data_IF_888040926185
#
_entry.id   IF_888040926185
#
_cell.length_a   1.000
_cell.length_b   1.000
_cell.length_c   1.000
_cell.angle_alpha   90.00
_cell.angle_beta   90.00
_cell.angle_gamma   90.00
#
_symmetry.space_group_name_H-M   'P 1'
#
loop_
_entity.id
_entity.type
_entity.pdbx_description
1 polymer ?
#
# COMPACT_ATOMS: atom_id res chain seq x y z
N UNK A 1 -33.88 -7.14 -60.21
CA UNK A 1 -33.03 -7.79 -58.47
C UNK A 1 -31.88 -6.58 -58.18
N UNK A 2 -32.55 -6.36 -57.16
CA UNK A 2 -32.34 -5.05 -56.56
C UNK A 2 -31.42 -5.77 -54.90
N UNK A 3 -30.16 -5.64 -54.79
CA UNK A 3 -29.62 -6.32 -53.77
C UNK A 3 -29.57 -5.70 -52.56
N UNK A 4 -29.86 -5.48 -51.33
CA UNK A 4 -30.12 -4.25 -50.42
C UNK A 4 -28.43 -5.05 -49.31
N UNK A 5 -27.96 -3.74 -49.60
CA UNK A 5 -26.60 -4.73 -48.54
C UNK A 5 -27.17 -4.08 -47.23
N UNK A 6 -27.35 -4.92 -46.17
CA UNK A 6 -27.83 -4.24 -44.96
C UNK A 6 -26.02 -4.19 -44.50
N UNK A 7 -25.85 -3.23 -43.68
CA UNK A 7 -24.40 -3.21 -42.85
C UNK A 7 -24.61 -3.24 -41.64
N UNK A 8 -24.51 -3.88 -41.00
CA UNK A 8 -24.55 -4.59 -39.35
C UNK A 8 -23.48 -3.96 -38.69
N UNK A 9 -23.11 -2.72 -38.78
CA UNK A 9 -22.39 -1.72 -37.62
C UNK A 9 -22.74 -2.25 -36.22
N UNK A 10 -21.64 -3.26 -36.08
CA UNK A 10 -21.16 -4.28 -34.48
C UNK A 10 -20.56 -3.13 -34.11
N UNK A 11 -20.90 -2.20 -32.75
CA UNK A 11 -20.77 -1.54 -31.93
C UNK A 11 -19.73 -2.15 -30.90
N UNK A 12 -18.54 -2.41 -31.25
CA UNK A 12 -17.96 -2.88 -30.29
C UNK A 12 -17.71 -1.82 -28.56
N UNK A 13 -18.52 -2.12 -27.53
CA UNK A 13 -18.73 -1.92 -26.66
C UNK A 13 -16.90 -2.03 -25.85
N UNK A 14 -16.15 -1.39 -25.96
CA UNK A 14 -15.08 -1.48 -25.42
C UNK A 14 -14.86 -0.97 -23.90
N UNK A 15 -15.61 -1.66 -22.88
CA UNK A 15 -15.70 -1.77 -21.52
C UNK A 15 -14.56 -1.55 -20.63
N UNK A 16 -13.90 -0.30 -21.02
CA UNK A 16 -12.90 -0.05 -19.77
C UNK A 16 -12.89 -0.45 -18.31
N UNK A 17 -12.77 -1.79 -17.83
CA UNK A 17 -13.14 -2.10 -16.42
C UNK A 17 -11.98 -1.57 -15.88
N UNK A 18 -12.52 -0.60 -15.21
CA UNK A 18 -11.42 -0.10 -14.13
C UNK A 18 -11.46 -0.52 -13.00
N UNK A 19 -10.47 -1.16 -12.62
CA UNK A 19 -10.06 -2.03 -10.92
C UNK A 19 -10.62 -0.99 -9.94
N UNK A 20 -11.79 -0.96 -9.34
CA UNK A 20 -12.15 -0.47 -8.03
C UNK A 20 -10.82 -0.22 -7.40
N UNK A 21 -10.55 1.39 -6.72
CA UNK A 21 -9.43 2.07 -5.97
C UNK A 21 -9.42 1.72 -4.38
N UNK A 22 -10.40 0.90 -3.93
CA UNK A 22 -11.33 0.37 -3.02
C UNK A 22 -12.07 -1.02 -2.71
N UNK A 23 -11.57 -1.93 -2.00
CA UNK A 23 -12.10 -2.99 -2.02
C UNK A 23 -12.42 -3.69 -0.21
N UNK A 24 -13.73 -3.67 -0.12
CA UNK A 24 -13.77 -4.20 1.07
C UNK A 24 -14.34 -5.96 1.29
N UNK A 25 -14.12 -6.43 2.06
CA UNK A 25 -14.39 -8.33 2.26
C UNK A 25 -14.39 -8.37 3.71
N UNK A 26 -15.20 -9.79 3.95
CA UNK A 26 -15.35 -9.97 5.27
C UNK A 26 -14.21 -11.52 5.65
N UNK A 27 -13.00 -10.85 6.59
CA UNK A 27 -12.24 -11.60 6.37
C UNK A 27 -12.69 -13.21 7.59
N UNK A 28 -12.02 -14.61 6.56
CA UNK A 28 -13.02 -15.93 6.74
C UNK A 28 -12.31 -16.14 8.42
N UNK A 29 -11.22 -15.65 8.53
CA UNK A 29 -10.58 -16.54 9.97
C UNK A 29 -10.73 -15.38 11.13
N UNK A 30 -10.72 -14.30 10.67
CA UNK A 30 -11.01 -13.21 11.93
C UNK A 30 -12.40 -12.93 11.65
N UNK A 31 -13.25 -13.12 11.15
CA UNK A 31 -14.44 -12.47 10.66
C UNK A 31 -14.72 -10.97 10.87
N UNK A 32 -13.55 -10.06 10.71
CA UNK A 32 -12.88 -8.60 10.49
C UNK A 32 -13.45 -8.48 9.23
N UNK A 33 -14.19 -7.00 9.09
CA UNK A 33 -14.51 -6.72 7.87
C UNK A 33 -13.42 -5.81 7.40
N UNK A 34 -12.52 -6.13 6.39
CA UNK A 34 -11.42 -5.53 6.03
C UNK A 34 -11.51 -4.42 4.77
N UNK A 35 -11.59 -3.16 4.95
CA UNK A 35 -11.08 -2.59 3.82
C UNK A 35 -9.89 -1.60 3.28
N UNK A 36 -9.54 -1.93 2.30
CA UNK A 36 -8.07 -1.79 1.61
C UNK A 36 -8.38 -0.90 -0.05
N UNK A 37 -7.47 0.22 0.50
CA UNK A 37 -6.74 1.07 -0.83
C UNK A 37 -6.34 -0.01 -1.51
N UNK A 38 -6.50 -0.13 -3.16
CA UNK A 38 -6.28 -1.69 -3.96
C UNK A 38 -4.90 -1.07 -4.84
N UNK A 39 -5.05 0.59 -4.79
CA UNK A 39 -3.54 1.44 -5.60
C UNK A 39 -2.82 2.39 -4.73
N UNK A 40 -1.60 1.47 -4.37
CA UNK A 40 -0.67 2.05 -2.93
C UNK A 40 -0.44 2.94 -3.97
N UNK A 41 0.91 3.63 -2.91
CA UNK A 41 1.61 4.47 -3.51
C UNK A 41 2.92 3.85 -3.89
N UNK A 42 3.83 4.01 -4.52
CA UNK A 42 4.61 2.93 -4.90
C UNK A 42 6.04 4.06 -4.48
N UNK A 43 6.66 3.42 -3.56
CA UNK A 43 8.19 3.92 -3.70
C UNK A 43 9.17 3.05 -4.18
N UNK A 44 10.85 3.61 -4.18
CA UNK A 44 11.77 3.07 -4.82
C UNK A 44 12.98 3.82 -3.98
N UNK A 45 13.69 3.16 -3.44
CA UNK A 45 14.90 3.15 -2.84
C UNK A 45 15.67 4.30 -3.58
N UNK A 46 16.17 5.39 -3.19
CA UNK A 46 17.03 6.52 -4.07
C UNK A 46 18.19 5.74 -5.10
N UNK A 47 18.93 5.00 -4.04
CA UNK A 47 20.37 4.67 -4.15
C UNK A 47 19.88 3.34 -4.48
N UNK A 48 20.66 2.35 -5.72
CA UNK A 48 20.89 1.30 -6.32
C UNK A 48 21.48 0.62 -4.66
N UNK A 49 21.30 -0.85 -5.01
CA UNK A 49 22.48 -1.54 -4.26
C UNK A 49 23.50 -1.70 -5.16
N UNK A 50 24.89 -1.07 -4.02
CA UNK A 50 26.39 -1.44 -4.39
C UNK A 50 26.50 -2.55 -5.78
N UNK A 51 26.24 -3.32 -4.94
CA UNK A 51 26.57 -5.03 -5.42
C UNK A 51 26.17 -5.71 -6.85
N UNK A 52 24.76 -5.47 -6.61
CA UNK A 52 24.04 -6.12 -7.51
C UNK A 52 23.05 -5.09 -8.24
N UNK A 53 23.22 -3.64 -8.72
CA UNK A 53 22.50 -3.05 -8.75
C UNK A 53 20.65 -2.49 -8.54
N UNK A 54 20.33 -3.93 -7.99
CA UNK A 54 19.30 -3.72 -7.62
C UNK A 54 18.74 -2.98 -6.32
N UNK A 55 17.23 -2.89 -6.90
CA UNK A 55 16.55 -1.49 -6.29
C UNK A 55 15.22 -2.02 -5.30
N UNK A 56 15.08 -1.56 -4.03
CA UNK A 56 14.06 -2.10 -3.37
C UNK A 56 13.06 -1.49 -3.06
N UNK A 57 11.67 -1.88 -3.01
CA UNK A 57 9.79 -0.84 -3.27
C UNK A 57 9.66 -0.71 -1.92
N UNK A 58 8.49 0.06 -1.37
CA UNK A 58 7.60 0.10 -0.74
C UNK A 58 6.38 0.29 -1.43
N UNK A 59 5.52 -0.83 -1.11
CA UNK A 59 4.50 0.14 -1.55
C UNK A 59 3.56 0.57 -0.24
N UNK A 60 2.88 1.78 -0.29
CA UNK A 60 2.73 1.91 1.30
C UNK A 60 0.46 2.29 0.84
N UNK A 61 -0.41 1.66 1.13
CA UNK A 61 -1.75 1.95 1.30
C UNK A 61 -2.55 1.78 2.55
N UNK A 62 -3.38 1.88 2.89
CA UNK A 62 -4.40 2.24 3.94
C UNK A 62 -5.38 0.88 4.12
N UNK A 63 -5.68 0.34 5.02
CA UNK A 63 -5.84 -0.24 5.37
C UNK A 63 -7.28 -0.03 6.95
N UNK A 64 -8.57 -0.15 6.84
CA UNK A 64 -9.16 -0.08 8.04
C UNK A 64 -9.62 -2.10 7.97
N UNK A 65 -9.55 -2.09 9.24
CA UNK A 65 -9.77 -3.33 10.17
C UNK A 65 -10.92 -3.45 11.28
N UNK A 66 -12.11 -3.42 10.75
CA UNK A 66 -13.39 -3.40 11.81
C UNK A 66 -13.87 -4.47 12.62
N UNK A 67 -13.66 -4.76 13.46
CA UNK A 67 -14.08 -5.98 14.53
C UNK A 67 -14.82 -5.64 15.14
N UNK A 68 -16.19 -6.48 15.11
CA UNK A 68 -17.33 -6.11 15.97
C UNK A 68 -17.52 -4.54 16.52
N UNK A 69 -17.52 -3.71 15.56
CA UNK A 69 -17.66 -2.01 15.35
C UNK A 69 -16.20 -1.21 15.73
N UNK A 70 -15.60 -2.44 16.51
CA UNK A 70 -13.70 -1.60 16.80
C UNK A 70 -13.03 -1.37 15.57
N UNK A 71 -13.08 -0.19 15.02
CA UNK A 71 -12.15 0.08 13.88
C UNK A 71 -10.86 0.36 14.02
N UNK A 72 -9.89 0.05 13.35
CA UNK A 72 -8.48 0.76 13.46
C UNK A 72 -7.88 0.47 12.26
N UNK A 73 -6.78 1.75 12.22
CA UNK A 73 -6.61 2.29 10.44
C UNK A 73 -5.27 2.05 10.54
N UNK A 74 -4.78 1.41 9.63
CA UNK A 74 -3.11 0.73 9.19
C UNK A 74 -3.03 1.48 7.73
N UNK A 75 -1.55 2.10 7.95
CA UNK A 75 -0.62 1.93 6.91
C UNK A 75 0.11 0.82 6.61
N UNK A 76 -0.14 0.22 5.75
CA UNK A 76 0.33 -1.31 5.21
C UNK A 76 1.40 -0.32 4.37
N UNK A 77 3.01 -1.01 4.54
CA UNK A 77 4.33 -1.12 3.49
C UNK A 77 4.25 -2.34 3.16
N UNK A 78 4.19 -2.73 1.71
CA UNK A 78 4.72 -4.11 0.87
C UNK A 78 5.90 -3.91 0.57
N UNK A 79 6.81 -4.72 1.07
CA UNK A 79 8.24 -4.76 0.55
C UNK A 79 8.56 -5.70 -0.06
N UNK A 80 9.26 -5.39 -1.37
CA UNK A 80 9.90 -5.86 -2.13
C UNK A 80 11.47 -5.32 -2.84
N UNK A 81 12.17 -6.66 -3.34
CA UNK A 81 13.28 -6.28 -3.98
C UNK A 81 13.67 -6.91 -5.70
N UNK A 82 13.51 -6.04 -7.04
CA UNK A 82 13.78 -6.76 -8.32
C UNK A 82 14.92 -7.18 -8.36
N UNK A 83 15.99 -7.71 -6.64
CA UNK A 83 17.09 -8.58 -6.60
C UNK A 83 16.50 -9.71 -5.87
N UNK A 84 17.73 -10.94 -6.27
CA UNK A 84 17.51 -12.07 -5.22
C UNK A 84 17.88 -11.73 -3.66
N UNK A 85 17.50 -11.42 -3.02
CA UNK A 85 18.31 -11.32 -1.56
C UNK A 85 18.23 -12.60 -0.62
N UNK A 86 19.33 -12.53 -0.19
CA UNK A 86 19.76 -14.02 0.97
C UNK A 86 18.29 -13.71 2.06
N UNK A 87 18.08 -14.58 2.99
CA UNK A 87 17.63 -14.35 4.47
C UNK A 87 17.94 -13.13 4.84
N UNK A 88 19.36 -13.05 5.15
CA UNK A 88 19.90 -11.98 6.10
C UNK A 88 19.66 -10.79 5.22
N UNK A 89 19.57 -10.51 4.06
CA UNK A 89 19.70 -9.21 3.62
C UNK A 89 17.91 -8.99 3.81
N UNK A 90 17.46 -10.13 3.83
CA UNK A 90 15.85 -9.78 4.17
C UNK A 90 15.43 -9.58 5.31
N UNK A 91 15.79 -10.39 5.93
CA UNK A 91 16.23 -9.31 8.13
C UNK A 91 16.05 -8.33 8.00
N UNK A 92 17.20 -7.78 7.24
CA UNK A 92 18.08 -6.78 7.63
C UNK A 92 17.15 -5.63 6.72
N UNK A 93 16.85 -5.67 5.60
CA UNK A 93 15.43 -4.79 4.69
C UNK A 93 14.05 -4.81 5.93
N UNK A 94 13.41 -5.71 5.88
CA UNK A 94 12.67 -5.45 7.04
C UNK A 94 12.53 -4.73 8.40
N UNK A 95 13.61 -5.33 9.03
CA UNK A 95 14.20 -4.84 10.23
C UNK A 95 14.51 -2.90 10.13
N UNK A 96 14.94 -2.64 8.96
CA UNK A 96 15.41 -1.13 8.53
C UNK A 96 13.31 -0.40 9.05
N UNK A 97 12.54 -1.13 8.53
CA UNK A 97 11.10 -0.49 8.68
C UNK A 97 10.53 -0.75 9.73
N UNK A 98 10.99 -1.21 11.13
CA UNK A 98 10.68 -1.11 12.46
C UNK A 98 10.50 0.50 12.58
N UNK A 99 10.60 1.14 12.14
CA UNK A 99 10.38 2.59 12.28
C UNK A 99 10.67 3.38 10.79
N UNK A 100 9.29 4.29 10.49
CA UNK A 100 9.74 5.25 9.36
C UNK A 100 9.25 6.13 9.89
N UNK A 101 9.89 7.32 8.80
CA UNK A 101 9.29 8.70 8.79
C UNK A 101 9.05 9.02 7.43
N UNK A 102 7.57 9.07 7.68
CA UNK A 102 6.99 9.22 6.23
C UNK A 102 6.99 10.96 5.57
N UNK A 103 8.15 11.82 4.91
CA UNK A 103 7.76 13.23 4.92
C UNK A 103 6.79 13.67 3.96
N UNK A 104 5.50 14.36 4.36
CA UNK A 104 4.43 14.76 4.26
C UNK A 104 4.44 16.11 3.34
N UNK A 105 4.61 16.44 2.39
CA UNK A 105 4.90 18.30 1.98
C UNK A 105 5.85 18.79 3.09
N UNK A 106 7.05 18.16 3.37
CA UNK A 106 7.91 18.67 4.57
C UNK A 106 7.74 18.65 5.89
N UNK A 107 6.57 18.12 6.03
CA UNK A 107 6.25 17.85 7.84
C UNK A 107 6.55 16.41 8.01
N UNK A 108 7.03 15.86 9.25
CA UNK A 108 7.98 14.09 9.16
C UNK A 108 6.80 13.48 9.81
N UNK A 109 5.97 12.72 9.30
CA UNK A 109 4.97 12.06 9.84
C UNK A 109 6.05 10.16 10.74
N UNK A 110 6.19 10.23 11.77
CA UNK A 110 7.13 9.00 12.17
C UNK A 110 6.18 8.17 13.13
N UNK A 111 6.42 7.34 12.58
CA UNK A 111 5.17 5.28 12.65
C UNK A 111 6.71 4.30 12.93
N UNK A 112 5.76 3.86 14.00
CA UNK A 112 6.16 2.83 14.33
C UNK A 112 5.14 1.64 14.44
N UNK A 113 6.43 0.79 13.63
CA UNK A 113 5.57 -0.89 13.35
C UNK A 113 5.56 -1.17 14.57
N UNK A 114 3.80 -2.14 14.19
CA UNK A 114 3.31 -3.03 14.98
C UNK A 114 4.14 -4.16 15.58
N UNK A 115 4.32 -4.42 16.40
CA UNK A 115 5.41 -5.35 17.04
C UNK A 115 4.77 -6.86 16.99
N UNK A 116 3.66 -6.69 17.30
CA UNK A 116 2.08 -7.95 17.19
C UNK A 116 2.05 -8.80 15.87
N UNK A 117 2.37 -10.17 16.10
CA UNK A 117 1.83 -11.10 14.64
C UNK A 117 0.17 -10.43 14.09
N UNK A 118 0.51 -10.33 12.79
CA UNK A 118 -0.29 -10.51 12.20
C UNK A 118 -1.90 -10.55 12.61
N UNK A 119 -1.64 -12.06 12.35
CA UNK A 119 -2.77 -12.85 12.77
C UNK A 119 -3.84 -12.15 14.00
N UNK A 120 -3.11 -11.26 14.73
CA UNK A 120 -3.40 -10.70 15.87
C UNK A 120 -4.65 -9.01 15.76
N UNK A 121 -4.36 -8.40 14.50
CA UNK A 121 -4.83 -7.96 13.50
C UNK A 121 -6.13 -8.11 13.56
N UNK A 122 -6.40 -9.42 12.89
CA UNK A 122 -7.71 -9.75 12.61
C UNK A 122 -7.28 -9.49 10.82
N UNK A 123 -6.01 -9.78 10.59
CA UNK A 123 -5.89 -10.17 8.64
C UNK A 123 -5.26 -11.15 8.57
N UNK A 124 -6.16 -12.28 7.77
CA UNK A 124 -6.29 -13.97 7.47
C UNK A 124 -5.66 -13.75 6.39
N UNK A 125 -5.81 -12.65 5.36
CA UNK A 125 -5.29 -12.50 4.02
C UNK A 125 -4.91 -11.45 3.79
N UNK A 126 -3.71 -11.35 3.15
CA UNK A 126 -2.97 -10.22 2.49
C UNK A 126 -3.92 -8.96 1.96
N UNK A 127 -4.12 -8.12 2.19
CA UNK A 127 -4.61 -7.27 1.84
C UNK A 127 -4.66 -6.21 0.39
N UNK A 128 -3.35 -6.81 0.07
CA UNK A 128 -3.01 -6.56 -1.52
C UNK A 128 -2.36 -7.47 -1.94
N UNK A 129 -2.42 -7.29 -3.19
CA UNK A 129 -1.90 -8.81 -3.87
C UNK A 129 -0.17 -7.97 -3.84
N UNK A 130 0.89 -9.68 -3.91
CA UNK A 130 2.08 -9.58 -3.74
C UNK A 130 2.55 -8.99 -4.86
N UNK A 131 3.46 -8.44 -5.34
CA UNK A 131 3.97 -7.96 -6.88
C UNK A 131 4.69 -8.98 -7.00
N UNK A 132 5.52 -9.81 -6.13
CA UNK A 132 6.50 -10.76 -6.21
C UNK A 132 6.94 -11.98 -5.14
N UNK A 133 7.21 -13.14 -5.42
CA UNK A 133 7.60 -13.92 -4.16
C UNK A 133 8.21 -13.29 -3.00
N UNK A 134 8.49 -13.51 -2.07
CA UNK A 134 9.09 -13.32 -1.03
C UNK A 134 8.69 -11.63 -0.06
N UNK A 135 7.37 -11.17 -1.00
CA UNK A 135 7.11 -10.54 -0.14
C UNK A 135 7.08 -10.25 1.09
N UNK A 136 7.02 -8.84 1.68
CA UNK A 136 6.98 -8.87 3.03
C UNK A 136 5.61 -7.68 3.54
N UNK A 137 4.70 -7.68 4.65
CA UNK A 137 3.74 -6.49 4.74
C UNK A 137 4.43 -6.40 6.25
N UNK A 138 4.50 -5.07 6.36
CA UNK A 138 5.00 -4.45 7.52
C UNK A 138 3.90 -2.78 8.33
N UNK A 139 3.04 -3.21 9.20
CA UNK A 139 1.94 -2.57 9.29
C UNK A 139 2.39 -1.48 10.31
N UNK A 140 1.74 -0.27 9.87
CA UNK A 140 1.58 1.29 11.46
C UNK A 140 0.41 1.70 11.62
N UNK A 141 0.32 1.70 12.87
CA UNK A 141 -0.93 2.21 13.06
C UNK A 141 -0.76 3.96 13.09
N UNK A 142 -2.42 4.12 12.35
CA UNK A 142 -1.68 5.35 11.62
C UNK A 142 -3.06 6.53 12.22
N UNK A 143 -3.52 7.62 12.24
CA UNK A 143 -4.41 8.24 12.30
C UNK A 143 -5.58 8.89 10.99
N UNK A 144 -6.37 8.63 10.91
CA UNK A 144 -7.36 9.46 10.19
C UNK A 144 -6.88 11.18 8.95
N UNK A 145 -6.30 11.83 10.40
CA UNK A 145 -5.79 12.97 9.79
C UNK A 145 -4.46 12.78 9.26
N UNK A 146 -4.19 11.99 9.85
CA UNK A 146 -2.52 11.53 9.18
C UNK A 146 -2.31 11.09 7.92
N UNK A 147 -3.77 10.12 7.24
CA UNK A 147 -3.99 9.63 6.28
C UNK A 147 -4.08 10.56 5.37
N UNK A 148 -5.20 11.65 5.30
CA UNK A 148 -5.87 12.69 4.90
C UNK A 148 -4.51 13.79 4.37
N UNK A 149 -4.20 13.70 5.83
CA UNK A 149 -2.72 14.84 4.72
C UNK A 149 -1.68 14.17 3.65
N UNK A 150 -1.48 12.73 3.41
CA UNK A 150 -0.89 11.97 2.92
C UNK A 150 -1.77 11.35 1.62
N UNK A 151 -2.65 11.68 1.30
CA UNK A 151 -4.01 11.93 0.79
C UNK A 151 -3.85 13.22 -0.32
N UNK A 152 -3.95 14.49 0.43
CA UNK A 152 -3.73 15.65 -0.12
C UNK A 152 -2.48 16.21 0.08
N UNK A 153 -1.39 15.61 0.40
CA UNK A 153 0.02 15.80 -0.42
C UNK A 153 0.33 16.13 -1.80
N UNK A 154 1.12 17.06 -2.32
CA UNK A 154 2.17 17.22 -3.60
C UNK A 154 3.20 16.18 -3.42
N UNK A 155 3.61 15.97 -2.75
CA UNK A 155 5.15 15.00 -2.47
C UNK A 155 5.43 14.46 -1.22
N UNK A 156 5.52 12.85 -1.75
CA UNK A 156 5.80 12.19 -0.23
C UNK A 156 7.54 11.61 -0.71
N UNK A 157 8.10 11.26 0.29
CA UNK A 157 9.43 11.01 0.97
C UNK A 157 9.30 9.74 1.98
N UNK A 158 10.11 8.41 2.10
CA UNK A 158 9.48 7.31 2.86
C UNK A 158 11.11 7.63 3.63
N UNK A 159 12.02 7.76 4.89
CA UNK A 159 12.98 7.41 4.88
C UNK A 159 12.82 6.35 5.83
N UNK A 160 13.42 5.52 6.32
CA UNK A 160 14.06 4.27 7.44
C UNK A 160 14.32 4.63 8.51
N UNK A 161 13.96 4.14 9.56
CA UNK A 161 14.95 4.67 10.76
C UNK A 161 14.96 3.74 11.75
N UNK A 162 14.35 2.59 11.46
CA UNK A 162 14.71 1.13 12.13
C UNK A 162 16.06 0.41 12.38
N UNK A 163 16.84 1.40 11.76
CA UNK A 163 18.66 1.49 11.46
C UNK A 163 19.28 2.44 11.19
N UNK A 164 18.87 3.08 12.65
CA UNK A 164 19.83 4.45 12.29
C UNK A 164 21.02 4.68 11.61
N UNK A 165 22.11 3.58 11.99
CA UNK A 165 23.23 3.73 11.09
C UNK A 165 23.26 4.00 10.01
N UNK A 166 22.23 2.85 8.99
CA UNK A 166 22.16 2.97 7.60
C UNK A 166 20.83 3.39 7.35
N UNK A 167 20.22 4.66 7.73
CA UNK A 167 18.84 5.10 6.78
C UNK A 167 19.05 4.97 5.75
N UNK A 168 17.65 4.52 4.72
CA UNK A 168 17.41 4.26 3.34
C UNK A 168 16.34 5.62 3.14
N UNK A 169 16.42 5.97 2.10
CA UNK A 169 15.62 7.09 1.68
C UNK A 169 14.67 6.50 0.46
N UNK A 170 13.18 6.42 0.21
CA UNK A 170 12.79 6.36 -0.45
C UNK A 170 11.88 7.61 -1.57
N UNK A 171 12.23 7.16 -2.74
CA UNK A 171 11.05 8.37 -3.43
C UNK A 171 10.31 7.99 -4.47
N UNK A 172 8.74 8.26 -4.20
CA UNK A 172 7.89 8.46 -4.94
C UNK A 172 8.17 8.09 -6.98
N UNK A 173 7.30 6.75 -7.29
CA UNK A 173 7.54 6.41 -8.57
C UNK A 173 6.43 6.10 -8.83
N UNK A 174 5.23 5.75 -7.99
CA UNK A 174 3.81 5.64 -8.67
C UNK A 174 2.65 6.23 -7.68
N UNK A 175 1.72 7.41 -8.17
CA UNK A 175 0.64 7.69 -7.22
C UNK A 175 -0.49 6.92 -6.96
N UNK A 176 -0.76 7.13 -5.92
CA UNK A 176 -2.02 6.27 -5.20
C UNK A 176 -2.79 7.05 -4.43
N UNK A 177 -2.31 8.50 -4.01
CA UNK A 177 -3.32 9.72 -3.54
C UNK A 177 -4.79 9.61 -3.80
N UNK A 178 -5.06 9.36 -5.11
CA UNK A 178 -6.51 9.42 -5.27
C UNK A 178 -7.43 8.08 -4.73
N UNK A 179 -5.99 6.43 -4.60
CA UNK A 179 -6.79 5.65 -4.07
C UNK A 179 -7.17 5.70 -3.04
N UNK A 180 -6.44 6.72 -2.10
CA UNK A 180 -6.26 6.72 -0.73
C UNK A 180 -7.35 7.85 -0.45
N UNK A 181 -7.72 9.03 -1.26
CA UNK A 181 -8.87 9.98 -1.09
C UNK A 181 -10.27 8.92 -1.39
N UNK A 182 -10.21 8.08 -2.12
CA UNK A 182 -11.47 7.58 -2.11
C UNK A 182 -11.46 6.80 -1.26
N UNK A 183 -10.69 5.75 -0.41
CA UNK A 183 -10.64 4.92 0.99
C UNK A 183 -11.04 6.06 1.92
N UNK A 184 -10.83 6.80 1.80
CA UNK A 184 -11.16 7.97 3.00
C UNK A 184 -12.40 8.05 3.02
N UNK A 185 -13.04 8.37 2.17
CA UNK A 185 -14.65 8.70 1.46
C UNK A 185 -15.23 7.42 2.02
N UNK A 186 -14.67 6.57 1.86
CA UNK A 186 -15.53 5.30 2.12
C UNK A 186 -15.29 4.93 3.71
N UNK A 187 -14.54 5.42 4.40
CA UNK A 187 -14.76 5.42 5.75
C UNK A 187 -16.03 6.28 6.47
N UNK A 188 -16.65 5.76 7.52
CA UNK A 188 -17.78 6.49 8.19
C UNK A 188 -17.59 7.96 8.80
N UNK A 189 -18.31 8.58 9.17
CA UNK A 189 -17.97 10.00 9.64
C UNK A 189 -17.79 10.03 10.94
N UNK A 190 -16.67 10.40 11.73
CA UNK A 190 -16.36 10.71 12.86
C UNK A 190 -17.59 10.96 13.84
N UNK A 191 -17.93 10.15 14.68
CA UNK A 191 -19.16 10.65 15.52
C UNK A 191 -18.72 11.35 16.13
#
# INVERSE_FOLDING_TARGET
>A
MKYFFASSMLLALLGCSTQPTVKSWLDPVSFATITAQTQPLVLARQEARRTTKGRDYAQLAAVEVNRMGERRLYLIAVLWSNDQLSGDQWRAFESSFAQIEVNVDDRPLVLSRLSDDVSALGIGQAPLPLPISGTRHVYFPIERAELRALAESTSVRLTTLGRPDAPQSYEERKDGRQSLSHFLGQLPGES
#
